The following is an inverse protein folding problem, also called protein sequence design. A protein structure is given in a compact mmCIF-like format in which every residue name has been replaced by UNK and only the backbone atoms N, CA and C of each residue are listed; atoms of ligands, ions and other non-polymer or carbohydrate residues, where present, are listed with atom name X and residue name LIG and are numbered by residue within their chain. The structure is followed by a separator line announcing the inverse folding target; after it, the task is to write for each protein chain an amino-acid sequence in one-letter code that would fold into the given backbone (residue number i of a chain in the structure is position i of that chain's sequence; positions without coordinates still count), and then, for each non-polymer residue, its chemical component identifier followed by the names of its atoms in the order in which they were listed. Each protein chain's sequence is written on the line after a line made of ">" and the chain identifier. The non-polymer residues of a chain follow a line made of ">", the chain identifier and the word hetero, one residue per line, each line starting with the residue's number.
data_IF_828131472142
#
_entry.id   IF_828131472142
#
_cell.length_a   1.000
_cell.length_b   1.000
_cell.length_c   1.000
_cell.angle_alpha   90.00
_cell.angle_beta   90.00
_cell.angle_gamma   90.00
#
_symmetry.space_group_name_H-M   'P 1'
#
loop_
_entity.id
_entity.type
_entity.pdbx_description
1 polymer ?
#
# COMPACT_ATOMS: atom_id res chain seq x y z
N UNK A 1 28.55 -36.00 -6.81
CA UNK A 1 28.17 -35.05 -8.31
C UNK A 1 27.13 -33.98 -7.91
N UNK A 2 27.47 -32.84 -6.52
CA UNK A 2 26.51 -32.15 -5.83
C UNK A 2 25.90 -31.11 -6.98
N UNK A 3 24.28 -31.65 -7.09
CA UNK A 3 23.49 -30.12 -7.16
C UNK A 3 22.72 -29.25 -5.85
N UNK A 4 23.76 -28.31 -5.94
CA UNK A 4 23.01 -27.19 -5.18
C UNK A 4 22.12 -26.71 -6.21
N UNK A 5 20.78 -26.71 -6.32
CA UNK A 5 19.81 -25.28 -6.99
C UNK A 5 20.53 -23.91 -6.19
N UNK A 6 21.15 -23.36 -6.94
CA UNK A 6 21.37 -21.87 -6.76
C UNK A 6 19.74 -20.92 -6.79
N UNK A 7 19.25 -21.52 -5.77
CA UNK A 7 18.01 -20.81 -5.56
C UNK A 7 17.57 -19.77 -4.94
N UNK A 8 18.95 -19.32 -3.82
CA UNK A 8 18.48 -18.12 -2.86
C UNK A 8 19.43 -17.12 -3.11
N UNK A 9 19.95 -17.10 -4.71
CA UNK A 9 21.29 -16.04 -4.64
C UNK A 9 19.67 -14.82 -5.63
N UNK A 10 18.80 -14.97 -5.72
CA UNK A 10 17.87 -13.96 -6.55
C UNK A 10 16.59 -13.12 -5.31
N UNK A 11 17.52 -12.47 -4.55
CA UNK A 11 17.15 -11.68 -3.58
C UNK A 11 17.62 -10.15 -3.42
N UNK A 12 17.96 -9.76 -4.88
CA UNK A 12 18.35 -8.05 -4.86
C UNK A 12 17.28 -7.41 -5.79
N UNK A 13 16.41 -7.80 -6.19
CA UNK A 13 15.14 -7.01 -7.09
C UNK A 13 14.19 -7.69 -6.25
N UNK A 14 13.23 -7.03 -5.68
CA UNK A 14 12.04 -6.82 -5.34
C UNK A 14 10.85 -7.31 -6.78
N UNK A 15 10.63 -8.17 -7.24
CA UNK A 15 10.26 -8.67 -8.51
C UNK A 15 8.94 -7.41 -8.47
N UNK A 16 8.68 -7.35 -9.72
CA UNK A 16 7.45 -6.15 -9.89
C UNK A 16 5.96 -6.87 -9.50
N UNK A 17 6.03 -7.84 -9.62
CA UNK A 17 4.98 -8.72 -8.93
C UNK A 17 4.68 -8.84 -7.94
N UNK A 18 5.58 -8.92 -6.96
CA UNK A 18 5.64 -8.74 -5.35
C UNK A 18 5.25 -6.85 -4.73
N UNK A 19 5.88 -6.54 -5.99
CA UNK A 19 5.32 -4.80 -5.28
C UNK A 19 4.21 -4.47 -5.65
N UNK A 20 3.43 -5.01 -6.81
CA UNK A 20 2.20 -5.14 -7.33
C UNK A 20 1.19 -5.58 -6.16
N UNK A 21 1.53 -6.68 -5.75
CA UNK A 21 0.64 -7.25 -4.84
C UNK A 21 0.62 -7.00 -3.63
N UNK A 22 1.89 -6.14 -2.74
CA UNK A 22 1.72 -5.37 -1.60
C UNK A 22 0.68 -4.00 -1.95
N UNK A 23 0.87 -3.68 -2.94
CA UNK A 23 -0.14 -2.20 -3.40
C UNK A 23 -1.69 -2.71 -3.18
N UNK A 24 -1.86 -4.14 -4.13
CA UNK A 24 -3.31 -4.61 -3.98
C UNK A 24 -3.62 -5.25 -2.70
N UNK A 25 -3.04 -5.72 -2.13
CA UNK A 25 -3.48 -5.81 -0.67
C UNK A 25 -3.41 -5.15 0.39
N UNK A 26 -2.73 -3.78 -0.12
CA UNK A 26 -3.21 -2.37 0.79
C UNK A 26 -4.90 -1.79 0.27
N UNK A 27 -4.64 -1.58 -1.26
CA UNK A 27 -6.01 -1.18 -1.39
C UNK A 27 -7.50 -2.18 -1.02
N UNK A 28 -6.99 -3.72 -1.17
CA UNK A 28 -8.42 -4.15 -1.16
C UNK A 28 -8.48 -4.27 0.92
N UNK A 29 -7.43 -3.81 1.94
CA UNK A 29 -7.47 -3.68 3.39
C UNK A 29 -8.02 -2.66 3.70
N UNK A 30 -7.45 -1.34 2.80
CA UNK A 30 -8.62 -0.23 3.04
C UNK A 30 -10.40 -0.45 2.92
N UNK A 31 -10.34 -1.22 1.64
CA UNK A 31 -12.15 -1.15 1.14
C UNK A 31 -12.66 -2.83 2.39
N UNK A 32 -11.99 -2.57 3.02
CA UNK A 32 -12.08 -4.38 3.99
C UNK A 32 -13.25 -3.41 5.09
N UNK A 33 -14.23 -4.46 5.00
CA UNK A 33 -15.28 -4.06 6.49
C UNK A 33 -16.06 -5.23 7.78
N UNK A 34 -15.26 -5.98 7.25
CA UNK A 34 -14.93 -7.21 8.79
C UNK A 34 -14.75 -8.55 7.98
N UNK A 35 -15.04 -9.27 8.59
CA UNK A 35 -14.62 -11.00 7.95
C UNK A 35 -15.99 -11.34 7.19
N UNK A 36 -14.84 -12.53 6.25
CA UNK A 36 -15.37 -13.06 4.98
C UNK A 36 -16.31 -11.75 3.70
N UNK A 37 -15.71 -10.12 4.03
CA UNK A 37 -16.04 -9.47 2.78
C UNK A 37 -15.03 -9.10 2.20
N UNK A 38 -13.95 -10.19 1.73
CA UNK A 38 -12.62 -9.90 1.32
C UNK A 38 -13.03 -9.59 -0.71
N UNK A 39 -13.72 -10.55 -0.97
CA UNK A 39 -14.50 -10.96 -2.27
C UNK A 39 -15.15 -9.19 -2.52
N UNK A 40 -15.93 -8.85 -1.44
CA UNK A 40 -16.44 -7.43 -2.18
C UNK A 40 -15.75 -6.37 -1.89
N UNK A 41 -14.60 -6.69 -1.01
CA UNK A 41 -13.85 -5.36 -0.86
C UNK A 41 -13.03 -5.79 -1.97
N UNK A 42 -12.49 -6.31 -2.79
CA UNK A 42 -11.84 -6.73 -4.03
C UNK A 42 -12.35 -5.76 -5.04
N UNK A 43 -13.80 -6.97 -5.00
CA UNK A 43 -14.62 -5.62 -6.18
C UNK A 43 -14.78 -4.12 -5.81
N UNK A 44 -14.73 -3.52 -4.65
CA UNK A 44 -14.66 -2.04 -4.07
C UNK A 44 -13.35 -1.49 -4.68
N UNK A 45 -12.30 -2.17 -4.74
CA UNK A 45 -10.60 -1.54 -4.80
C UNK A 45 -10.95 -1.80 -6.34
N UNK A 46 -11.35 -3.13 -7.11
CA UNK A 46 -11.16 -2.53 -8.41
C UNK A 46 -12.07 -1.70 -8.88
N UNK A 47 -13.38 -0.98 -8.88
CA UNK A 47 -14.25 -0.22 -9.08
C UNK A 47 -13.05 1.25 -9.02
N UNK A 48 -12.70 1.32 -7.72
CA UNK A 48 -12.16 2.51 -7.11
C UNK A 48 -10.33 2.78 -7.94
N UNK A 49 -9.50 2.00 -8.07
CA UNK A 49 -8.73 1.60 -8.64
C UNK A 49 -8.32 1.54 -10.44
N UNK A 50 -10.08 1.15 -10.73
CA UNK A 50 -9.64 0.84 -12.51
C UNK A 50 -8.65 -0.62 -13.04
N UNK A 51 -8.52 -1.33 -11.87
CA UNK A 51 -7.79 -2.64 -11.81
C UNK A 51 -8.81 -3.29 -12.20
N UNK A 52 -8.90 -4.30 -13.07
CA UNK A 52 -9.56 -5.53 -13.07
C UNK A 52 -9.94 -6.54 -11.93
N UNK A 53 -10.61 -6.73 -11.64
CA UNK A 53 -11.09 -7.63 -9.99
C UNK A 53 -10.00 -8.67 -10.13
N UNK A 54 -9.77 -9.71 -11.51
CA UNK A 54 -9.26 -10.91 -11.76
C UNK A 54 -7.46 -10.51 -11.05
N UNK A 55 -7.01 -9.38 -12.02
CA UNK A 55 -5.76 -8.98 -11.35
C UNK A 55 -5.83 -8.96 -9.36
N UNK A 56 -6.58 -8.43 -9.01
CA UNK A 56 -7.03 -8.55 -7.39
C UNK A 56 -6.39 -9.83 -7.41
N UNK A 57 -7.40 -10.60 -7.84
CA UNK A 57 -7.66 -12.08 -7.35
C UNK A 57 -6.50 -12.82 -7.78
N UNK A 58 -6.02 -13.07 -8.67
CA UNK A 58 -4.32 -13.42 -9.18
C UNK A 58 -3.26 -13.12 -8.23
N UNK A 59 -3.17 -12.03 -8.45
CA UNK A 59 -1.79 -11.11 -7.00
C UNK A 59 -2.29 -11.61 -6.01
N UNK A 60 -3.37 -12.21 -5.46
CA UNK A 60 -3.46 -12.81 -4.22
C UNK A 60 -3.61 -13.98 -4.09
N UNK A 61 -4.15 -14.83 -4.60
CA UNK A 61 -4.23 -16.48 -4.46
C UNK A 61 -3.56 -17.53 -5.69
N UNK A 62 -3.18 -16.70 -6.87
CA UNK A 62 -2.54 -17.25 -7.67
C UNK A 62 -1.39 -16.31 -8.37
N UNK A 63 -0.35 -16.23 -8.15
CA UNK A 63 0.50 -15.13 -7.62
C UNK A 63 1.46 -15.56 -9.40
N UNK A 64 0.58 -14.56 -10.03
CA UNK A 64 1.39 -14.91 -11.85
C UNK A 64 3.00 -14.37 -11.64
N UNK A 65 3.85 -14.98 -12.67
CA UNK A 65 4.97 -14.78 -12.85
C UNK A 65 5.16 -13.47 -13.48
N UNK A 66 4.98 -13.04 -14.70
CA UNK A 66 4.47 -11.66 -15.00
C UNK A 66 3.43 -11.19 -14.69
N UNK A 67 3.51 -9.16 -14.66
CA UNK A 67 2.66 -8.63 -14.58
C UNK A 67 2.12 -7.63 -16.08
N UNK A 68 1.03 -7.09 -16.33
CA UNK A 68 1.36 -6.37 -17.52
C UNK A 68 1.57 -4.77 -17.00
N UNK A 69 2.15 -4.10 -17.48
CA UNK A 69 2.78 -2.79 -17.22
C UNK A 69 1.69 -1.80 -17.02
N UNK A 70 0.25 -2.04 -17.42
CA UNK A 70 -0.34 -1.12 -17.31
C UNK A 70 -1.43 -1.35 -15.68
N UNK A 71 -1.65 -2.78 -15.80
CA UNK A 71 -1.86 -2.95 -14.59
C UNK A 71 -0.81 -2.63 -13.23
N UNK A 72 0.60 -2.69 -13.37
CA UNK A 72 1.06 -2.60 -12.95
C UNK A 72 1.25 -0.71 -12.08
N UNK A 73 1.53 -0.25 -13.01
CA UNK A 73 0.88 1.60 -13.11
C UNK A 73 0.21 1.59 -12.25
N UNK A 74 -1.29 1.05 -12.92
CA UNK A 74 -2.13 1.64 -12.35
C UNK A 74 -2.75 1.39 -10.86
N UNK A 75 -2.26 0.07 -10.43
CA UNK A 75 -1.54 -0.12 -8.76
C UNK A 75 -1.15 0.54 -8.12
N UNK A 76 0.06 1.06 -8.77
CA UNK A 76 0.84 2.25 -8.44
C UNK A 76 0.47 3.24 -8.07
N UNK A 77 -0.49 3.99 -8.87
CA UNK A 77 -0.52 5.04 -8.93
C UNK A 77 -1.92 5.08 -7.80
N UNK A 78 -2.60 4.46 -8.01
CA UNK A 78 -4.22 3.97 -7.01
C UNK A 78 -3.49 3.88 -5.79
N UNK A 79 -2.46 2.96 -5.37
CA UNK A 79 -1.62 3.25 -4.02
C UNK A 79 -1.15 4.39 -3.70
N UNK A 80 -0.25 4.93 -4.42
CA UNK A 80 0.18 6.35 -4.07
C UNK A 80 -0.94 7.73 -3.80
N UNK A 81 -1.80 7.41 -4.14
CA UNK A 81 -2.68 8.34 -4.53
C UNK A 81 -3.95 8.19 -3.12
N UNK A 82 -4.10 6.77 -2.46
CA UNK A 82 -4.57 6.91 -1.21
C UNK A 82 -3.33 7.03 -0.59
N UNK A 83 -2.37 6.58 -0.15
CA UNK A 83 -1.43 6.92 0.62
C UNK A 83 -1.39 8.50 0.82
N UNK A 84 -1.28 9.60 -0.16
CA UNK A 84 -1.43 10.91 -0.50
C UNK A 84 -2.99 11.62 0.67
N UNK A 85 -3.71 10.94 0.07
CA UNK A 85 -5.46 11.35 1.25
C UNK A 85 -4.71 10.61 2.56
N UNK A 86 -4.59 9.46 2.92
CA UNK A 86 -3.97 9.64 4.03
C UNK A 86 -3.18 9.93 4.82
N UNK A 87 -2.19 10.24 4.45
CA UNK A 87 -1.29 11.72 4.53
C UNK A 87 -1.84 12.78 5.38
N UNK A 88 -2.77 13.63 4.33
CA UNK A 88 -3.14 14.89 4.09
C UNK A 88 -4.71 14.74 5.41
N UNK A 89 -5.49 13.63 5.32
CA UNK A 89 -6.00 13.01 6.59
C UNK A 89 -5.43 13.31 7.66
N UNK A 90 -4.42 12.64 7.89
CA UNK A 90 -3.65 12.55 9.08
C UNK A 90 -3.26 14.06 9.20
N UNK A 91 -2.57 14.89 8.79
CA UNK A 91 -2.08 16.28 8.78
C UNK A 91 -2.87 17.14 8.86
N UNK A 92 -4.32 16.52 8.50
CA UNK A 92 -5.57 18.01 8.84
C UNK A 92 -6.05 17.61 10.63
N UNK A 93 -6.07 16.34 10.75
CA UNK A 93 -6.30 16.10 12.33
C UNK A 93 -5.52 16.32 12.84
N UNK A 94 -4.38 16.20 12.44
CA UNK A 94 -2.92 16.89 13.24
C UNK A 94 -3.12 18.51 14.16
N UNK A 95 -3.78 19.19 13.04
CA UNK A 95 -3.79 20.55 12.96
C UNK A 95 -4.82 20.66 13.60
N UNK A 96 -6.00 20.12 13.56
CA UNK A 96 -7.50 20.65 14.20
C UNK A 96 -6.54 19.83 16.16
N UNK A 97 -6.42 18.87 16.23
CA UNK A 97 -5.41 18.58 17.79
C UNK A 97 -4.62 19.73 18.20
N UNK A 98 -3.83 19.85 17.71
CA UNK A 98 -2.80 20.80 18.16
C UNK A 98 -3.60 22.25 18.33
N UNK A 99 -4.45 22.70 17.36
CA UNK A 99 -5.33 23.68 17.86
C UNK A 99 -6.20 23.51 19.26
N UNK A 100 -6.46 22.44 19.69
CA UNK A 100 -7.32 22.30 20.81
C UNK A 100 -6.65 21.75 21.94
N UNK A 101 -5.57 21.43 22.02
CA UNK A 101 -4.45 20.44 23.01
C UNK A 101 -3.41 21.54 23.29
N UNK A 102 -3.09 22.26 22.13
CA UNK A 102 -1.53 22.92 21.99
C UNK A 102 -0.79 22.11 21.38
N UNK A 103 0.62 22.47 20.81
CA UNK A 103 1.56 22.20 20.12
C UNK A 103 2.52 20.79 20.81
N UNK A 104 2.63 21.27 22.17
CA UNK A 104 3.66 20.67 23.41
C UNK A 104 2.73 19.03 23.99
N UNK A 105 1.73 19.34 23.77
CA UNK A 105 0.46 18.26 23.88
C UNK A 105 1.46 16.62 23.07
N UNK A 106 1.44 15.82 24.26
CA UNK A 106 2.52 14.24 24.27
C UNK A 106 1.46 13.93 22.58
N UNK A 107 0.34 13.87 22.74
CA UNK A 107 -0.52 13.23 21.67
C UNK A 107 -0.44 13.97 19.98
N UNK A 108 -0.11 15.63 20.18
CA UNK A 108 0.37 16.53 19.15
C UNK A 108 2.01 15.81 18.63
N UNK A 109 2.31 15.94 19.56
CA UNK A 109 4.18 15.32 19.02
C UNK A 109 4.23 14.00 18.67
N UNK A 110 3.66 13.22 19.35
CA UNK A 110 3.63 11.63 18.68
C UNK A 110 3.11 11.53 17.24
N UNK A 111 1.56 12.60 17.14
CA UNK A 111 1.01 12.64 15.95
C UNK A 111 2.22 13.28 14.77
N UNK A 112 2.75 14.02 15.32
CA UNK A 112 3.80 14.60 14.27
C UNK A 112 5.06 13.82 13.74
N UNK A 113 5.54 12.78 14.79
CA UNK A 113 6.79 12.55 14.64
C UNK A 113 6.25 10.85 13.72
N UNK A 114 5.08 10.94 13.48
CA UNK A 114 4.39 9.58 12.54
C UNK A 114 4.29 10.30 11.22
N UNK A 115 3.94 11.53 11.07
CA UNK A 115 4.00 12.48 9.82
C UNK A 115 4.95 12.31 9.28
N UNK A 116 5.90 12.54 10.04
CA UNK A 116 7.78 13.12 9.73
C UNK A 116 8.07 11.76 9.25
N UNK A 117 7.74 10.70 9.93
CA UNK A 117 8.08 9.27 9.57
C UNK A 117 7.93 8.26 8.32
N UNK A 118 6.35 8.75 7.66
CA UNK A 118 5.32 8.77 6.92
C UNK A 118 6.32 9.65 5.56
N UNK A 119 6.38 10.84 6.43
CA UNK A 119 6.72 11.22 4.55
C UNK A 119 7.63 11.52 4.48
N UNK A 120 8.69 10.92 5.25
CA UNK A 120 10.44 10.41 4.74
C UNK A 120 10.90 9.23 3.94
N UNK A 121 10.04 8.27 4.14
CA UNK A 121 9.66 7.28 3.04
C UNK A 121 9.46 7.51 2.19
N UNK A 122 8.74 8.08 1.76
CA UNK A 122 8.86 9.07 0.31
C UNK A 122 9.94 9.32 -0.59
N UNK A 123 11.10 9.89 0.20
CA UNK A 123 12.25 10.58 -0.52
C UNK A 123 12.97 9.75 -0.73
N UNK A 124 13.00 8.59 -0.29
CA UNK A 124 13.83 7.24 0.07
C UNK A 124 13.94 6.31 -1.27
N UNK A 125 12.95 6.29 -2.26
CA UNK A 125 12.08 5.28 -2.89
C UNK A 125 12.23 5.25 -4.37
N UNK A 126 13.35 6.59 -4.74
CA UNK A 126 13.79 7.11 -6.11
C UNK A 126 15.02 6.28 -6.61
#
# INVERSE_FOLDING_TARGET
>A
MCKNPLRDSQKSDVPYVERASVWADALVRKETRGPGDLDNAMRRAARASGVPYSAFWALRYRRPKDILASIYFALRDAYEAERARQLQALKHELEITAAQAGDSAHSVRAAQALVDEASDVTKGSE
#
